data_IF_879492550703
#
_entry.id   IF_879492550703
#
_cell.length_a   1.000
_cell.length_b   1.000
_cell.length_c   1.000
_cell.angle_alpha   90.00
_cell.angle_beta   90.00
_cell.angle_gamma   90.00
#
_symmetry.space_group_name_H-M   'P 1'
#
loop_
_entity.id
_entity.type
_entity.pdbx_description
1 polymer ?
#
# COMPACT_ATOMS: atom_id res chain seq x y z
N UNK A 1 -9.33 -8.77 15.00
CA UNK A 1 -8.68 -7.70 14.40
C UNK A 1 -8.97 -6.10 14.22
N UNK A 2 -8.35 -5.67 14.57
CA UNK A 2 -9.28 -4.24 14.69
C UNK A 2 -9.81 -3.85 13.57
N UNK A 3 -11.10 -3.40 13.34
CA UNK A 3 -11.92 -3.19 12.38
C UNK A 3 -11.90 -1.89 11.75
N UNK A 4 -10.73 -0.84 12.72
CA UNK A 4 -10.62 0.48 12.26
C UNK A 4 -9.36 1.10 12.56
N UNK A 5 -8.83 1.78 11.95
CA UNK A 5 -7.25 2.38 11.51
C UNK A 5 -7.49 3.94 12.75
N UNK A 6 -8.59 4.19 12.98
CA UNK A 6 -8.80 5.91 13.14
C UNK A 6 -7.96 7.19 12.13
N UNK A 7 -8.13 7.09 11.29
CA UNK A 7 -7.48 7.52 9.69
C UNK A 7 -8.10 8.96 10.31
N UNK A 8 -7.20 10.17 10.02
CA UNK A 8 -7.30 11.87 9.53
C UNK A 8 -7.75 11.37 8.61
N UNK A 9 -8.77 12.64 8.12
CA UNK A 9 -8.82 13.00 6.74
C UNK A 9 -7.38 13.58 6.23
N UNK A 10 -7.26 13.28 4.89
CA UNK A 10 -6.24 14.05 4.47
C UNK A 10 -6.33 15.18 3.65
N UNK A 11 -5.79 16.38 3.81
CA UNK A 11 -6.06 17.52 3.41
C UNK A 11 -6.30 17.43 1.63
N UNK A 12 -6.82 18.34 1.63
CA UNK A 12 -7.11 18.90 0.00
C UNK A 12 -8.00 18.13 -1.09
N UNK A 13 -8.05 17.83 -2.22
CA UNK A 13 -8.81 17.29 -3.12
C UNK A 13 -8.02 15.79 -3.32
N UNK A 14 -8.67 14.92 -3.54
CA UNK A 14 -8.26 13.38 -4.31
C UNK A 14 -6.80 13.42 -5.41
N UNK A 15 -6.04 12.89 -5.57
CA UNK A 15 -5.42 13.03 -6.67
C UNK A 15 -5.46 12.20 -7.72
N UNK A 16 -5.53 12.80 -8.64
CA UNK A 16 -5.95 11.86 -10.33
C UNK A 16 -4.66 10.83 -10.69
N UNK A 17 -5.30 9.76 -11.10
CA UNK A 17 -5.20 8.56 -11.10
C UNK A 17 -5.57 7.83 -12.59
N UNK A 18 -5.19 7.15 -13.17
CA UNK A 18 -5.47 6.75 -13.98
C UNK A 18 -6.74 5.32 -14.41
N UNK A 19 -7.56 5.32 -14.72
CA UNK A 19 -8.98 4.40 -14.88
C UNK A 19 -8.59 2.96 -15.47
N UNK A 20 -7.21 2.89 -15.62
CA UNK A 20 -6.49 1.39 -16.51
C UNK A 20 -5.46 0.67 -16.11
N UNK A 21 -5.41 0.26 -16.38
CA UNK A 21 -3.63 -0.70 -16.13
C UNK A 21 -2.76 0.03 -17.09
N UNK A 22 -1.13 0.17 -16.75
CA UNK A 22 -1.14 0.13 -15.10
C UNK A 22 -1.87 1.21 -14.29
N UNK A 23 -2.26 0.90 -12.99
CA UNK A 23 -3.08 1.87 -12.23
C UNK A 23 -2.09 2.63 -11.83
N UNK A 24 -2.09 4.11 -11.85
CA UNK A 24 -0.99 4.84 -11.46
C UNK A 24 -1.43 6.12 -10.92
N UNK A 25 -0.81 6.74 -10.09
CA UNK A 25 -1.25 8.16 -9.52
C UNK A 25 -0.47 9.50 -10.24
N UNK A 26 -1.50 10.27 -10.84
CA UNK A 26 -0.61 11.32 -11.51
C UNK A 26 -0.04 12.70 -11.20
N UNK A 27 -0.57 12.64 -10.25
CA UNK A 27 -0.36 13.94 -9.78
C UNK A 27 -0.24 14.01 -7.70
N UNK A 28 0.20 15.22 -7.01
CA UNK A 28 0.20 15.24 -5.86
C UNK A 28 1.53 14.05 -5.01
N UNK A 29 2.56 13.86 -6.11
CA UNK A 29 3.30 12.70 -5.70
C UNK A 29 4.47 13.76 -4.76
N UNK A 30 4.61 12.88 -3.32
CA UNK A 30 5.79 13.18 -2.60
C UNK A 30 6.97 13.78 -2.99
N UNK A 31 7.92 14.15 -2.44
CA UNK A 31 8.99 14.44 -2.67
C UNK A 31 9.91 13.61 -2.48
N UNK A 32 11.15 13.22 -3.08
CA UNK A 32 12.09 12.02 -2.75
C UNK A 32 12.32 11.57 -1.47
N UNK A 33 12.72 13.00 -0.64
CA UNK A 33 13.09 12.43 0.33
C UNK A 33 12.16 11.69 1.41
N UNK A 34 11.05 12.13 1.17
CA UNK A 34 9.46 11.30 1.96
C UNK A 34 9.49 10.09 1.12
N UNK A 35 9.64 9.57 0.19
CA UNK A 35 9.39 8.54 -0.55
C UNK A 35 10.73 7.57 0.22
N UNK A 36 11.99 7.98 0.10
CA UNK A 36 13.05 7.38 0.41
C UNK A 36 12.62 7.34 2.08
N UNK A 37 11.72 7.97 2.85
CA UNK A 37 11.78 7.26 4.10
C UNK A 37 10.66 5.96 3.81
N UNK A 38 9.95 6.38 3.49
CA UNK A 38 8.72 5.40 3.42
C UNK A 38 9.52 4.11 3.25
N UNK A 39 10.65 3.67 1.76
CA UNK A 39 11.34 2.77 1.58
C UNK A 39 12.00 1.91 2.63
N UNK A 40 12.67 3.14 3.18
CA UNK A 40 13.34 2.78 4.51
C UNK A 40 12.84 2.48 5.54
N UNK A 41 11.79 2.47 6.08
CA UNK A 41 10.58 2.16 6.49
C UNK A 41 10.05 0.84 6.51
N UNK A 42 9.91 0.60 5.17
CA UNK A 42 8.65 -0.15 4.69
C UNK A 42 9.80 -1.95 4.47
N UNK A 43 10.61 -1.44 4.04
CA UNK A 43 11.92 -2.54 3.92
C UNK A 43 12.73 -3.03 5.39
N UNK A 44 12.80 -2.08 6.00
CA UNK A 44 12.98 -2.54 7.77
C UNK A 44 11.99 -3.57 8.58
N UNK A 45 11.35 -3.70 8.12
CA UNK A 45 9.75 -4.51 8.85
C UNK A 45 10.57 -6.18 8.66
N UNK A 46 10.19 -6.80 9.34
CA UNK A 46 10.98 -7.89 10.37
C UNK A 46 10.04 -8.90 9.05
N UNK A 47 11.10 -9.86 8.12
CA UNK A 47 10.50 -10.72 7.52
C UNK A 47 10.49 -10.41 6.25
N UNK A 48 10.57 -9.37 5.97
CA UNK A 48 10.49 -8.67 4.71
C UNK A 48 11.65 -8.57 3.70
N UNK A 49 11.72 -9.56 2.61
CA UNK A 49 12.56 -9.08 1.92
C UNK A 49 12.04 -7.74 0.65
N UNK A 50 12.92 -7.05 0.39
CA UNK A 50 12.89 -5.80 -0.74
C UNK A 50 13.56 -6.37 -2.17
N UNK A 51 12.88 -7.05 -2.61
CA UNK A 51 12.54 -7.03 -4.41
C UNK A 51 12.28 -6.89 -5.22
N UNK A 52 12.21 -6.87 -6.53
CA UNK A 52 11.19 -6.38 -7.73
C UNK A 52 10.15 -6.87 -8.14
N UNK A 53 8.79 -6.10 -8.16
CA UNK A 53 7.36 -6.63 -8.01
C UNK A 53 7.48 -7.49 -9.32
N UNK A 54 6.67 -8.82 -8.65
CA UNK A 54 6.40 -9.55 -10.20
C UNK A 54 5.08 -8.98 -10.52
N UNK A 55 4.38 -8.35 -10.00
CA UNK A 55 2.78 -8.04 -10.57
C UNK A 55 2.86 -6.86 -10.91
N UNK A 56 3.77 -5.62 -10.85
CA UNK A 56 3.52 -4.63 -11.30
C UNK A 56 4.82 -3.64 -12.12
N UNK A 57 4.79 -2.20 -12.69
CA UNK A 57 5.60 -1.72 -13.84
C UNK A 57 7.12 -2.22 -13.03
N UNK A 58 8.03 -2.01 -14.46
CA UNK A 58 9.29 -2.82 -14.25
C UNK A 58 10.07 -0.76 -13.27
N UNK A 59 10.98 -1.10 -11.83
CA UNK A 59 10.90 -0.55 -11.09
C UNK A 59 10.57 -0.91 -9.93
N UNK A 60 9.02 -0.97 -9.37
CA UNK A 60 8.06 -1.21 -8.32
C UNK A 60 9.19 -2.24 -7.36
N UNK A 61 9.05 -1.50 -6.00
CA UNK A 61 10.03 -2.58 -5.24
C UNK A 61 8.62 -3.10 -4.45
N UNK A 62 8.93 -4.68 -3.89
CA UNK A 62 7.49 -5.43 -3.66
C UNK A 62 8.16 -5.53 -2.16
N UNK A 63 7.47 -5.67 -1.41
CA UNK A 63 7.51 -6.22 -0.37
C UNK A 63 7.15 -7.71 0.34
N UNK A 64 7.57 -8.39 0.04
CA UNK A 64 7.68 -9.88 0.24
C UNK A 64 7.71 -10.54 1.31
N UNK A 65 7.24 -11.64 1.78
CA UNK A 65 7.24 -12.27 3.28
C UNK A 65 7.94 -13.54 2.45
N UNK A 66 9.28 -13.26 3.50
CA UNK A 66 10.20 -14.42 3.62
C UNK A 66 9.50 -15.66 3.64
N UNK A 67 10.17 -16.70 2.77
CA UNK A 67 10.03 -17.76 3.11
C UNK A 67 10.13 -18.78 4.35
N UNK A 68 9.48 -19.72 4.72
CA UNK A 68 9.26 -20.41 6.03
C UNK A 68 8.48 -19.52 6.87
N UNK A 69 7.77 -18.60 6.97
CA UNK A 69 7.21 -17.50 7.78
C UNK A 69 5.74 -17.84 7.63
N UNK A 70 5.31 -18.27 8.53
CA UNK A 70 3.89 -18.34 8.42
C UNK A 70 2.81 -17.06 8.13
N UNK A 71 2.27 -17.67 6.83
CA UNK A 71 1.30 -15.73 6.39
C UNK A 71 0.04 -16.33 5.49
N UNK A 72 -0.41 -15.49 5.84
CA UNK A 72 -1.76 -14.98 5.35
C UNK A 72 -2.06 -15.36 3.68
N UNK A 73 -2.36 -16.15 2.90
CA UNK A 73 -2.29 -16.24 1.63
C UNK A 73 -3.49 -15.33 1.19
N UNK A 74 -4.45 -14.85 1.48
CA UNK A 74 -5.46 -13.58 1.09
C UNK A 74 -4.79 -12.47 1.34
N UNK A 75 -3.43 -12.17 1.55
CA UNK A 75 -2.90 -10.89 1.85
C UNK A 75 -1.84 -11.05 0.14
N UNK A 76 -1.66 -11.82 -0.36
CA UNK A 76 -0.57 -11.79 -1.39
C UNK A 76 -1.15 -11.83 -2.91
N UNK A 77 -0.96 -11.11 -3.58
CA UNK A 77 -0.94 -10.17 -4.49
C UNK A 77 -0.33 -11.29 -6.04
N UNK A 78 0.87 -11.74 -5.73
CA UNK A 78 1.44 -12.75 -6.38
C UNK A 78 2.86 -13.23 -5.77
N UNK A 79 2.59 -14.87 -5.32
CA UNK A 79 3.28 -15.75 -4.53
C UNK A 79 3.75 -15.20 -3.63
N UNK A 80 4.07 -14.11 -2.90
CA UNK A 80 4.11 -14.04 -1.40
C UNK A 80 4.45 -12.18 -1.29
N UNK A 81 3.92 -11.38 -2.58
CA UNK A 81 4.09 -9.72 -2.87
C UNK A 81 2.55 -9.65 -2.09
N UNK A 82 2.77 -9.01 -0.87
CA UNK A 82 1.69 -8.32 -0.10
C UNK A 82 1.55 -6.85 -0.52
N UNK A 83 2.33 -6.30 -0.70
CA UNK A 83 2.28 -4.78 -0.86
C UNK A 83 3.55 -4.67 -1.99
N UNK A 84 3.69 -3.28 -3.27
CA UNK A 84 4.86 -2.67 -3.73
C UNK A 84 4.36 -1.42 -4.19
N UNK A 85 6.02 -0.54 -3.87
CA UNK A 85 5.97 1.08 -4.11
C UNK A 85 6.21 0.83 -5.35
N UNK A 86 5.33 2.36 -6.30
CA UNK A 86 5.45 2.25 -7.47
C UNK A 86 7.26 3.17 -7.64
N UNK A 87 7.56 3.16 -8.63
CA UNK A 87 8.47 3.83 -9.14
C UNK A 87 8.21 5.23 -9.48
N UNK A 88 9.25 6.17 -10.08
CA UNK A 88 9.03 6.84 -10.69
C UNK A 88 8.42 6.96 -12.14
N UNK A 89 7.52 7.66 -12.51
CA UNK A 89 7.17 8.97 -12.10
C UNK A 89 6.06 8.80 -11.97
N UNK A 90 5.23 7.71 -10.83
CA UNK A 90 4.47 7.36 -9.86
C UNK A 90 4.81 8.20 -8.54
N UNK A 91 5.75 7.71 -8.04
CA UNK A 91 6.75 8.11 -7.04
C UNK A 91 6.08 8.01 -5.75
N UNK A 92 6.31 6.85 -5.32
CA UNK A 92 5.36 6.20 -3.42
C UNK A 92 4.42 6.14 -3.67
N UNK A 93 3.40 6.11 -4.04
CA UNK A 93 2.02 5.66 -4.22
C UNK A 93 2.39 3.47 -3.87
N UNK A 94 1.47 2.82 -4.09
CA UNK A 94 1.65 1.67 -3.46
C UNK A 94 0.32 1.29 -3.84
N UNK A 95 0.53 -0.15 -4.29
CA UNK A 95 -0.56 -1.55 -3.87
C UNK A 95 -0.43 -2.13 -3.11
N UNK A 96 -1.65 -2.52 -1.92
CA UNK A 96 -1.27 -3.18 -0.82
C UNK A 96 -2.24 -3.95 -0.69
N UNK A 97 -2.52 -4.84 -0.31
CA UNK A 97 -3.61 -5.90 0.37
C UNK A 97 -3.86 -5.70 1.32
N UNK A 98 -5.35 -5.57 2.04
CA UNK A 98 -5.93 -5.04 3.57
C UNK A 98 -6.86 -5.95 3.48
N UNK A 99 -7.55 -6.36 5.01
CA UNK A 99 -8.63 -6.90 5.08
C UNK A 99 -9.92 -5.51 4.74
N UNK A 100 -10.96 -6.37 3.65
CA UNK A 100 -11.76 -5.50 3.67
C UNK A 100 -12.84 -4.87 4.60
N UNK A 101 -12.50 -5.26 5.46
CA UNK A 101 -13.51 -3.99 6.63
C UNK A 101 -13.08 -3.08 6.60
N UNK A 102 -11.21 -2.40 6.56
CA UNK A 102 -11.17 -1.05 6.61
C UNK A 102 -11.03 -0.54 5.53
N UNK A 103 -11.01 -0.65 4.18
CA UNK A 103 -11.03 -0.08 2.59
C UNK A 103 -11.73 1.16 2.85
N UNK A 104 -13.33 1.05 3.28
CA UNK A 104 -14.27 1.88 3.52
C UNK A 104 -13.53 2.99 4.14
N UNK A 105 -12.77 2.89 5.29
CA UNK A 105 -12.44 4.36 6.15
C UNK A 105 -11.19 4.58 5.31
N UNK A 106 -10.51 3.62 4.70
CA UNK A 106 -9.18 4.57 3.71
C UNK A 106 -9.35 5.25 2.89
N UNK A 107 -10.71 4.58 2.23
CA UNK A 107 -11.14 5.82 1.12
C UNK A 107 -12.27 7.08 1.86
N UNK A 108 -12.96 7.05 2.55
CA UNK A 108 -13.80 7.64 3.21
C UNK A 108 -12.89 9.18 3.45
N UNK A 109 -11.63 8.58 4.46
CA UNK A 109 -10.71 9.48 4.63
C UNK A 109 -9.44 10.24 3.78
N UNK A 110 -10.16 9.31 2.31
CA UNK A 110 -9.34 10.26 1.43
C UNK A 110 -7.87 9.81 0.91
N UNK A 111 -7.46 8.04 1.39
CA UNK A 111 -5.77 8.00 1.36
C UNK A 111 -5.40 7.08 0.41
N UNK A 112 -6.58 6.47 -0.02
CA UNK A 112 -6.55 5.76 -1.15
C UNK A 112 -8.08 5.62 -1.92
N UNK A 113 -7.75 4.86 -2.98
CA UNK A 113 -8.95 4.06 -3.96
C UNK A 113 -8.90 2.26 -3.37
N UNK A 114 -9.86 2.24 -4.46
CA UNK A 114 -10.04 0.41 -5.15
C UNK A 114 -8.92 0.82 -6.25
N UNK A 115 -7.73 -0.63 -6.37
CA UNK A 115 -7.52 -0.88 -7.00
C UNK A 115 -8.28 -1.03 -8.54
N UNK A 116 -7.77 -0.37 -9.72
CA UNK A 116 -9.14 -0.70 -10.83
C UNK A 116 -9.42 -2.11 -11.16
N UNK A 117 -8.05 -2.89 -11.05
CA UNK A 117 -9.16 -4.70 -11.17
C UNK A 117 -10.11 -4.93 -10.23
N UNK A 118 -10.46 -4.31 -8.77
CA UNK A 118 -10.93 -4.58 -8.16
C UNK A 118 -12.54 -3.52 -8.80
N UNK A 119 -12.27 -2.19 -9.16
CA UNK A 119 -13.35 -1.39 -9.71
C UNK A 119 -14.02 -2.36 -10.69
N UNK A 120 -13.07 -3.35 -11.49
CA UNK A 120 -14.12 -3.71 -12.64
C UNK A 120 -14.66 -5.21 -11.99
N UNK A 121 -14.13 -5.49 -10.62
CA UNK A 121 -14.89 -6.64 -10.47
C UNK A 121 -14.42 -8.63 -10.70
N UNK A 122 -12.52 -7.59 -11.17
CA UNK A 122 -11.81 -8.63 -11.67
C UNK A 122 -10.57 -9.36 -10.05
N UNK A 123 -10.95 -8.65 -9.55
CA UNK A 123 -9.94 -8.75 -8.08
C UNK A 123 -11.38 -8.44 -6.90
N UNK A 124 -10.85 -9.50 -5.83
CA UNK A 124 -11.62 -9.64 -4.56
C UNK A 124 -11.75 -7.72 -3.88
N UNK A 125 -12.01 -7.66 -2.98
CA UNK A 125 -12.09 -6.53 -2.24
C UNK A 125 -11.41 -6.56 -1.71
N UNK A 126 -10.20 -5.36 -0.84
CA UNK A 126 -9.43 -5.39 -0.04
C UNK A 126 -7.87 -5.03 -0.82
N UNK A 127 -7.89 -5.24 -2.08
CA UNK A 127 -6.48 -4.24 -3.13
C UNK A 127 -6.80 -2.83 -3.30
N UNK A 128 -6.17 -2.13 -2.49
CA UNK A 128 -6.31 -0.72 -2.76
C UNK A 128 -5.02 0.14 -3.44
N UNK A 129 -5.04 0.85 -4.19
CA UNK A 129 -4.18 2.07 -4.21
C UNK A 129 -3.84 3.04 -3.17
N UNK A 130 -2.58 2.81 -1.91
CA UNK A 130 -2.60 4.36 -1.42
C UNK A 130 -2.21 5.62 -1.99
N UNK A 131 -2.43 6.35 -1.51
CA UNK A 131 -2.03 7.48 -2.47
C UNK A 131 -0.25 7.77 -1.79
N UNK A 132 0.42 8.48 -2.95
CA UNK A 132 1.98 8.87 -2.53
C UNK A 132 2.13 10.23 -0.87
N UNK A 133 2.72 9.99 0.07
CA UNK A 133 2.48 10.94 1.16
C UNK A 133 3.21 11.84 0.71
N UNK A 134 2.45 13.12 0.82
CA UNK A 134 3.34 14.59 0.13
C UNK A 134 4.67 15.29 1.33
N UNK A 135 4.20 14.68 2.41
CA UNK A 135 5.35 15.20 3.76
C UNK A 135 5.19 14.23 4.97
N UNK A 136 5.70 14.32 6.34
CA UNK A 136 6.20 13.57 7.24
C UNK A 136 4.93 13.27 8.10
N UNK A 137 3.65 14.05 7.47
CA UNK A 137 2.54 13.78 8.46
C UNK A 137 1.55 12.60 7.61
N UNK A 138 1.75 12.94 6.58
CA UNK A 138 1.01 11.91 5.49
C UNK A 138 1.74 10.39 5.28
N UNK A 139 2.96 11.13 5.88
CA UNK A 139 3.96 9.34 5.62
C UNK A 139 3.48 8.89 6.89
N UNK A 140 3.69 9.81 8.38
CA UNK A 140 2.65 8.44 9.35
C UNK A 140 2.07 7.90 9.23
N UNK A 141 0.90 8.16 8.20
CA UNK A 141 -0.41 7.72 8.14
C UNK A 141 -0.19 6.34 6.52
N UNK A 142 0.30 6.91 6.20
CA UNK A 142 0.74 5.94 5.25
C UNK A 142 1.60 4.54 5.93
N UNK A 143 2.17 4.86 7.15
CA UNK A 143 2.74 3.80 7.49
C UNK A 143 1.77 2.76 8.49
N UNK A 144 1.27 3.81 9.27
CA UNK A 144 -0.42 2.92 9.54
C UNK A 144 -0.82 1.96 8.50
N UNK A 145 -1.55 2.59 7.75
CA UNK A 145 -1.80 2.04 6.53
C UNK A 145 -1.07 1.08 6.31
N UNK A 146 0.43 0.76 6.04
CA UNK A 146 1.39 -0.59 5.79
C UNK A 146 1.65 -1.42 6.99
N UNK A 147 1.12 -0.61 7.93
CA UNK A 147 1.34 -2.15 8.89
C UNK A 147 -0.11 -2.68 8.96
N UNK A 148 -0.98 -2.41 8.82
CA UNK A 148 -1.66 -3.07 8.58
C UNK A 148 -2.05 -4.03 7.85
N UNK A 149 -1.67 -3.75 6.39
CA UNK A 149 -1.27 -4.89 5.54
C UNK A 149 -0.71 -5.89 6.08
N UNK A 150 0.52 -4.94 6.61
CA UNK A 150 2.15 -5.83 6.61
C UNK A 150 1.17 -7.38 8.42
N UNK A 151 0.17 -6.59 9.24
CA UNK A 151 -0.50 -7.43 9.75
C UNK A 151 -1.05 -8.64 9.35
N UNK A 152 -2.12 -8.28 8.07
CA UNK A 152 -2.79 -8.95 7.61
C UNK A 152 -2.31 -9.82 6.96
N UNK A 153 -1.36 -9.90 6.72
CA UNK A 153 0.01 -10.69 5.50
C UNK A 153 0.22 -11.51 6.70
N UNK A 154 1.05 -11.25 8.15
CA UNK A 154 1.60 -12.08 8.94
C UNK A 154 1.08 -12.46 10.15
N UNK A 155 -0.16 -11.79 10.08
CA UNK A 155 -0.38 -11.84 11.81
C UNK A 155 0.09 -11.02 12.93
N UNK A 156 1.19 -10.46 12.99
CA UNK A 156 1.98 -9.69 13.96
C UNK A 156 1.78 -8.03 13.40
N UNK A 157 1.46 -7.86 14.82
CA UNK A 157 0.93 -6.35 15.04
C UNK A 157 2.80 -5.52 15.06
N UNK A 158 3.19 -4.41 14.95
CA UNK A 158 4.15 -3.31 14.93
C UNK A 158 4.00 -2.26 15.20
N UNK A 159 2.65 -1.78 15.21
CA UNK A 159 2.59 -0.18 15.95
C UNK A 159 1.59 -0.72 16.76
N UNK A 160 1.29 0.37 17.82
CA UNK A 160 0.47 0.12 19.27
C UNK A 160 -0.94 0.41 18.79
#
# INVERSE_FOLDING_TARGET
MRTSLNLPARSGPAPKTLGQLPHSQLTQHGPDEIIDKLHAWCFALPNINNEASGISVPGSRALILQDGVPGNHASFMIGREFAHIHPKPDNGSMHLVLPAEVVPEIKSAGWGEDHYLVSQGQWPTGLVMIFSPRDEDELTVVKQIVARSYEFATGKQILD
#
